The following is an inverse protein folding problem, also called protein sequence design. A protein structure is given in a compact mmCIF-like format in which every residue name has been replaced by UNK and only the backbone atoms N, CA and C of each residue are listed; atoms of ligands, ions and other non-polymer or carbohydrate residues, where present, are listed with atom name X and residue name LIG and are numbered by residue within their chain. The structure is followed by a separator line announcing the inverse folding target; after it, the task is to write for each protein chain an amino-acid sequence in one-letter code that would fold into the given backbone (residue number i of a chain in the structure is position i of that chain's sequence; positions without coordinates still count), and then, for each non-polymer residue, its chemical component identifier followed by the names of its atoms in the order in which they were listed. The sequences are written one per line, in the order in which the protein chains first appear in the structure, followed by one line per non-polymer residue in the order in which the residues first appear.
data_IF_517926429597
#
_entry.id   IF_517926429597
#
_cell.length_a   1.000
_cell.length_b   1.000
_cell.length_c   1.000
_cell.angle_alpha   90.00
_cell.angle_beta   90.00
_cell.angle_gamma   90.00
#
_symmetry.space_group_name_H-M   'P 1'
#
loop_
_entity.id
_entity.type
_entity.pdbx_description
1 polymer ?
#
# COMPACT_ATOMS: atom_id res chain seq x y z
N UNK A 1 23.43 10.56 1.03
CA UNK A 1 23.19 9.86 2.45
C UNK A 1 22.14 9.19 2.10
N UNK A 2 21.82 7.83 2.65
CA UNK A 2 20.42 7.29 2.65
C UNK A 2 20.04 7.53 3.61
N UNK A 3 18.52 8.21 3.65
CA UNK A 3 18.06 8.40 4.92
C UNK A 3 16.91 7.46 5.38
N UNK A 4 16.82 7.46 6.39
CA UNK A 4 15.81 6.22 6.88
C UNK A 4 14.57 6.98 7.20
N UNK A 5 13.33 6.65 6.26
CA UNK A 5 12.43 7.51 6.24
C UNK A 5 11.62 6.03 7.23
N UNK A 6 10.87 6.34 7.87
CA UNK A 6 10.05 5.44 8.60
C UNK A 6 8.38 5.18 7.59
N UNK A 7 8.13 3.80 7.36
CA UNK A 7 7.35 3.38 6.46
C UNK A 7 6.24 2.68 7.11
N UNK A 8 4.91 2.39 6.01
CA UNK A 8 4.17 1.31 6.64
C UNK A 8 4.08 0.17 5.71
N UNK A 9 4.62 -1.22 5.58
CA UNK A 9 4.38 -1.97 4.61
C UNK A 9 2.69 -2.40 5.78
N UNK A 10 1.75 -2.94 4.03
CA UNK A 10 0.59 -3.11 4.34
C UNK A 10 0.41 -4.40 3.52
N UNK A 11 0.16 -5.31 4.67
CA UNK A 11 -0.04 -7.10 3.94
C UNK A 11 -1.62 -7.01 3.68
N UNK A 12 -2.27 -7.34 2.28
CA UNK A 12 -3.49 -7.47 1.74
C UNK A 12 -3.32 -9.16 1.68
N UNK A 13 -4.19 -9.65 2.15
CA UNK A 13 -4.46 -11.27 1.95
C UNK A 13 -5.79 -11.12 1.49
N UNK A 14 -5.42 -11.95 -0.11
CA UNK A 14 -6.59 -11.71 -0.86
C UNK A 14 -6.76 -13.58 -1.26
N UNK A 15 -7.99 -13.84 -1.41
CA UNK A 15 -8.32 -14.97 -2.50
C UNK A 15 -8.55 -14.59 -3.64
N UNK A 16 -7.79 -15.64 -4.52
CA UNK A 16 -7.75 -15.28 -5.83
C UNK A 16 -8.78 -15.70 -6.39
N UNK A 17 -9.11 -17.09 -5.84
CA UNK A 17 -10.34 -17.53 -6.72
C UNK A 17 -11.98 -16.75 -6.47
N UNK A 18 -11.89 -16.04 -5.50
CA UNK A 18 -12.85 -14.75 -4.91
C UNK A 18 -12.50 -13.61 -6.67
N UNK A 19 -11.50 -13.64 -7.19
CA UNK A 19 -11.47 -12.14 -8.08
C UNK A 19 -11.00 -13.56 -9.46
N UNK A 20 -11.59 -14.36 -9.86
CA UNK A 20 -11.61 -15.01 -10.74
C UNK A 20 -12.36 -14.65 -12.21
N UNK A 21 -13.29 -13.62 -12.01
CA UNK A 21 -14.26 -13.34 -12.63
C UNK A 21 -14.13 -11.27 -12.91
N UNK A 22 -13.27 -11.24 -11.87
CA UNK A 22 -12.99 -9.81 -11.68
C UNK A 22 -11.06 -9.31 -11.63
N UNK A 23 -11.14 -8.11 -12.16
CA UNK A 23 -9.29 -8.03 -12.21
C UNK A 23 -8.49 -7.72 -10.65
N UNK A 24 -8.13 -8.66 -10.16
CA UNK A 24 -7.57 -8.62 -9.18
C UNK A 24 -6.42 -7.84 -9.37
N UNK A 25 -5.27 -7.45 -10.64
CA UNK A 25 -4.83 -6.52 -10.59
C UNK A 25 -5.21 -4.67 -10.31
N UNK A 26 -6.70 -4.64 -10.83
CA UNK A 26 -7.43 -3.07 -10.71
C UNK A 26 -7.11 -2.99 -9.25
N UNK A 27 -7.88 -4.11 -8.36
CA UNK A 27 -8.34 -4.06 -7.08
C UNK A 27 -7.01 -3.82 -6.17
N UNK A 28 -6.16 -4.08 -6.66
CA UNK A 28 -4.51 -4.10 -6.15
C UNK A 28 -4.12 -2.64 -5.86
N UNK A 29 -4.39 -2.05 -7.57
CA UNK A 29 -3.99 -0.55 -7.80
C UNK A 29 -5.02 0.76 -7.01
N UNK A 30 -6.24 0.48 -7.14
CA UNK A 30 -7.48 0.79 -6.29
C UNK A 30 -6.53 1.24 -4.86
N UNK A 31 -6.86 -0.27 -3.83
CA UNK A 31 -5.68 -0.34 -2.52
C UNK A 31 -4.73 0.26 -2.20
N UNK A 32 -3.52 0.30 -3.52
CA UNK A 32 -2.37 0.97 -3.65
C UNK A 32 -2.45 2.52 -3.61
N UNK A 33 -3.21 2.74 -4.04
CA UNK A 33 -3.24 4.49 -4.24
C UNK A 33 -4.38 4.49 -2.62
N UNK A 34 -5.66 4.30 -2.20
CA UNK A 34 -6.42 4.00 -1.15
C UNK A 34 -5.54 4.38 0.12
N UNK A 35 -4.20 3.35 0.42
CA UNK A 35 -3.53 3.54 1.34
C UNK A 35 -2.52 4.35 1.38
N UNK A 36 -2.02 5.25 0.03
CA UNK A 36 -1.11 5.97 0.31
C UNK A 36 -2.20 7.68 0.35
N UNK A 37 -3.43 7.40 0.50
CA UNK A 37 -4.42 9.14 1.18
C UNK A 37 -4.23 9.20 2.39
N UNK A 38 -4.19 7.61 3.43
CA UNK A 38 -4.17 7.36 4.26
C UNK A 38 -2.29 7.54 5.50
N UNK A 39 -1.95 7.55 4.73
CA UNK A 39 -0.40 8.00 5.03
C UNK A 39 0.16 9.77 4.78
N UNK A 40 0.83 9.86 6.38
CA UNK A 40 1.62 10.98 6.62
C UNK A 40 2.32 11.32 5.37
N UNK A 41 2.88 12.42 5.05
CA UNK A 41 4.24 13.00 3.78
C UNK A 41 5.25 12.73 4.21
N UNK A 42 5.29 12.46 5.43
CA UNK A 42 6.99 12.00 6.09
C UNK A 42 7.07 10.69 6.35
N UNK A 43 5.90 10.01 5.51
CA UNK A 43 6.25 8.21 5.51
C UNK A 43 5.98 7.76 3.72
N UNK A 44 6.34 6.52 4.00
CA UNK A 44 5.82 5.93 3.27
C UNK A 44 5.20 4.62 3.07
N UNK A 45 4.03 4.24 2.59
CA UNK A 45 3.52 3.05 2.46
C UNK A 45 3.98 2.29 1.19
N UNK A 46 3.92 0.91 1.60
CA UNK A 46 3.93 -0.15 0.60
C UNK A 46 3.17 -1.16 1.16
N UNK A 47 2.16 -1.77 -0.60
CA UNK A 47 0.86 -2.86 -0.08
C UNK A 47 1.78 -4.01 -0.88
N UNK A 48 1.68 -5.21 0.06
CA UNK A 48 2.16 -6.39 -0.63
C UNK A 48 0.99 -7.33 -0.27
N UNK A 49 0.40 -7.80 -1.64
CA UNK A 49 -0.53 -8.60 -1.44
C UNK A 49 -0.27 -10.27 -1.48
N UNK A 50 -0.79 -11.10 -0.50
CA UNK A 50 -0.72 -12.03 -0.89
C UNK A 50 -1.72 -13.42 -0.73
N UNK A 51 -1.58 -14.42 -1.19
CA UNK A 51 -2.31 -15.24 -1.75
C UNK A 51 -2.99 -16.23 -0.06
N UNK A 52 -4.39 -15.93 -0.07
CA UNK A 52 -4.95 -16.68 0.92
C UNK A 52 -4.54 -18.85 1.17
N UNK A 53 -4.42 -18.42 -0.48
CA UNK A 53 -4.62 -19.90 -1.08
C UNK A 53 -3.05 -20.33 -0.64
N UNK A 54 -2.29 -20.24 -1.04
CA UNK A 54 -0.85 -20.78 -1.09
C UNK A 54 0.04 -19.74 -0.07
N UNK A 55 0.22 -19.14 0.81
CA UNK A 55 0.60 -17.98 1.41
C UNK A 55 1.85 -17.31 0.56
N UNK A 56 1.80 -17.19 -0.58
CA UNK A 56 2.55 -17.01 -1.67
C UNK A 56 2.42 -15.30 -1.63
N UNK A 57 3.39 -14.55 -2.06
CA UNK A 57 3.32 -13.39 -2.66
C UNK A 57 2.87 -13.15 -3.70
N UNK A 58 2.03 -12.68 -4.54
CA UNK A 58 1.16 -12.24 -5.42
C UNK A 58 1.82 -10.70 -6.33
N UNK A 59 1.81 -10.03 -5.46
CA UNK A 59 2.86 -8.64 -5.76
C UNK A 59 3.20 -8.06 -4.46
N UNK A 60 4.21 -7.20 -5.03
CA UNK A 60 4.55 -6.33 -3.97
C UNK A 60 4.86 -4.80 -5.04
N UNK A 61 3.90 -4.02 -4.48
CA UNK A 61 3.85 -2.21 -5.41
C UNK A 61 5.47 -1.74 -4.55
N UNK A 62 5.47 -1.14 -5.79
CA UNK A 62 6.58 -0.17 -5.18
C UNK A 62 6.42 0.72 -3.75
N UNK A 63 7.28 1.41 -2.83
CA UNK A 63 6.68 2.17 -1.89
C UNK A 63 6.54 3.60 -2.44
N UNK A 64 5.04 4.05 -1.57
CA UNK A 64 4.64 5.44 -2.41
C UNK A 64 4.36 6.47 -1.12
N UNK A 65 4.85 7.86 -1.14
CA UNK A 65 4.92 8.52 -0.16
C UNK A 65 3.47 8.60 0.18
N UNK A 66 2.88 8.70 1.44
CA UNK A 66 2.20 9.80 1.76
C UNK A 66 1.80 10.64 1.23
N UNK A 67 0.27 11.23 1.12
CA UNK A 67 -0.38 12.27 1.02
C UNK A 67 -1.23 13.47 1.87
N UNK A 68 -1.33 13.13 3.52
CA UNK A 68 -1.86 13.58 4.39
C UNK A 68 -0.21 15.07 4.95
N UNK A 69 -0.74 15.86 5.12
CA UNK A 69 0.27 16.80 5.43
C UNK A 69 0.23 16.86 7.09
N UNK A 70 1.06 16.68 7.78
CA UNK A 70 0.85 16.96 8.91
C UNK A 70 0.34 18.00 9.23
N UNK A 71 -0.19 17.92 10.56
CA UNK A 71 -1.06 19.12 11.16
C UNK A 71 -0.05 20.31 11.58
N UNK A 72 0.90 20.35 12.15
CA UNK A 72 1.92 21.40 12.34
C UNK A 72 2.54 21.68 11.05
N UNK A 73 2.34 21.64 9.47
CA UNK A 73 2.61 22.12 8.64
C UNK A 73 2.21 22.64 8.05
N UNK A 74 0.42 22.78 8.45
CA UNK A 74 -0.43 23.47 8.33
C UNK A 74 -0.76 24.94 8.99
N UNK A 75 0.49 25.09 9.94
CA UNK A 75 0.12 26.68 10.27
C UNK A 75 1.38 27.24 10.13
N UNK A 76 2.16 26.76 9.14
CA UNK A 76 3.48 28.06 8.74
C UNK A 76 3.59 28.69 7.05
#
# INVERSE_FOLDING_TARGET
MPSFVRGLEVTLTVDEQAFAAVSLNAFISVMDHCFTVHAPTISFVQLVVMSANTGGEIRRCAPRPGTIPLAWQAMA
#
